data_IF_047730307293
#
_entry.id   IF_047730307293
#
_cell.length_a   1.000
_cell.length_b   1.000
_cell.length_c   1.000
_cell.angle_alpha   90.00
_cell.angle_beta   90.00
_cell.angle_gamma   90.00
#
_symmetry.space_group_name_H-M   'P 1'
#
loop_
_entity.id
_entity.type
_entity.pdbx_description
1 polymer ?
#
# COMPACT_ATOMS: atom_id res chain seq x y z
N UNK A 1 -26.57 -37.43 -47.56
CA UNK A 1 -25.73 -37.32 -46.86
C UNK A 1 -25.76 -35.48 -45.72
N UNK A 2 -25.58 -35.83 -44.37
CA UNK A 2 -25.90 -34.46 -43.74
C UNK A 2 -24.77 -34.28 -42.90
N UNK A 3 -23.17 -33.39 -43.58
CA UNK A 3 -22.16 -33.18 -42.64
C UNK A 3 -22.13 -31.98 -41.54
N UNK A 4 -22.03 -32.92 -40.52
CA UNK A 4 -22.15 -32.20 -39.41
C UNK A 4 -20.79 -31.46 -39.49
N UNK A 5 -20.63 -30.04 -39.45
CA UNK A 5 -19.51 -29.26 -39.14
C UNK A 5 -19.33 -28.92 -37.46
N UNK A 6 -18.55 -29.89 -36.74
CA UNK A 6 -18.62 -29.75 -35.21
C UNK A 6 -17.32 -28.02 -35.31
N UNK A 7 -17.95 -27.15 -34.69
CA UNK A 7 -17.20 -26.23 -34.65
C UNK A 7 -16.87 -26.75 -32.98
N UNK A 8 -15.28 -27.04 -33.05
CA UNK A 8 -14.63 -27.29 -31.76
C UNK A 8 -14.26 -25.78 -31.01
N UNK A 9 -15.17 -25.34 -30.21
CA UNK A 9 -14.70 -24.27 -29.96
C UNK A 9 -13.77 -24.81 -28.59
N UNK A 10 -12.23 -23.73 -29.18
CA UNK A 10 -11.13 -24.00 -27.88
C UNK A 10 -11.12 -23.13 -27.22
N UNK A 11 -11.56 -23.61 -26.15
CA UNK A 11 -11.38 -22.67 -24.34
C UNK A 11 -9.72 -22.39 -24.70
N UNK A 12 -9.42 -21.18 -25.17
CA UNK A 12 -8.11 -20.90 -24.49
C UNK A 12 -8.37 -20.25 -23.16
N UNK A 13 -7.77 -21.41 -22.42
CA UNK A 13 -7.67 -21.00 -20.89
C UNK A 13 -6.30 -20.89 -20.71
N UNK A 14 -6.39 -19.13 -20.68
CA UNK A 14 -5.15 -18.53 -20.72
C UNK A 14 -4.81 -18.58 -19.60
N UNK A 15 -3.41 -19.45 -19.72
CA UNK A 15 -2.57 -19.98 -18.58
C UNK A 15 -2.05 -18.77 -17.31
N UNK A 16 -2.73 -18.59 -16.59
CA UNK A 16 -2.51 -17.62 -15.88
C UNK A 16 -0.95 -17.82 -15.63
N UNK A 17 -0.10 -16.20 -15.53
CA UNK A 17 1.60 -16.42 -15.56
C UNK A 17 1.77 -16.51 -14.01
N UNK A 18 1.64 -17.62 -13.30
CA UNK A 18 1.68 -18.05 -12.05
C UNK A 18 3.31 -17.85 -12.08
N UNK A 19 3.81 -17.17 -10.74
CA UNK A 19 4.84 -17.18 -10.38
C UNK A 19 5.54 -17.74 -10.35
N UNK A 20 6.65 -18.21 -10.99
CA UNK A 20 7.77 -19.30 -10.81
C UNK A 20 8.95 -18.70 -10.44
N UNK A 21 9.68 -19.51 -9.42
CA UNK A 21 11.30 -19.61 -8.83
C UNK A 21 11.74 -19.77 -10.08
N UNK A 22 13.21 -19.38 -10.77
CA UNK A 22 13.32 -20.00 -11.91
C UNK A 22 14.67 -20.18 -11.49
N UNK A 23 15.44 -21.41 -11.85
CA UNK A 23 17.15 -21.33 -11.17
C UNK A 23 16.97 -21.20 -9.80
N UNK A 24 16.45 -21.69 -8.84
CA UNK A 24 16.50 -21.68 -7.56
C UNK A 24 17.91 -22.25 -6.41
N UNK A 25 17.94 -21.50 -5.97
CA UNK A 25 19.44 -22.03 -4.93
C UNK A 25 19.13 -22.09 -3.56
N UNK A 26 19.26 -23.79 -3.69
CA UNK A 26 18.74 -24.08 -2.40
C UNK A 26 20.38 -24.60 -1.31
N UNK A 27 21.23 -23.83 -1.94
CA UNK A 27 22.80 -23.64 -0.86
C UNK A 27 22.26 -22.44 -0.11
N UNK A 28 21.78 -21.32 -0.98
CA UNK A 28 21.27 -19.82 0.03
C UNK A 28 20.03 -19.95 0.79
N UNK A 29 19.32 -21.05 0.48
CA UNK A 29 17.75 -20.75 1.24
C UNK A 29 17.30 -22.09 0.83
N UNK A 30 17.81 -23.04 1.70
CA UNK A 30 17.43 -24.62 1.96
C UNK A 30 16.66 -24.84 1.79
N UNK A 31 14.90 -24.07 1.99
CA UNK A 31 13.49 -24.20 1.82
C UNK A 31 12.85 -23.79 0.83
N UNK A 32 13.26 -22.92 0.39
CA UNK A 32 12.43 -22.02 -0.56
C UNK A 32 13.05 -22.12 -2.01
N UNK A 33 14.41 -22.05 -1.83
CA UNK A 33 15.50 -21.83 -3.17
C UNK A 33 15.23 -20.22 -3.28
N UNK A 34 14.51 -19.38 -2.77
CA UNK A 34 14.24 -18.15 -3.37
C UNK A 34 15.28 -17.49 -3.11
N UNK A 35 16.68 -16.76 -3.52
CA UNK A 35 17.38 -15.31 -3.31
C UNK A 35 16.31 -14.08 -3.35
N UNK A 36 17.20 -13.26 -2.68
CA UNK A 36 16.89 -11.73 -2.71
C UNK A 36 16.47 -11.36 -4.27
N UNK A 37 16.65 -11.72 -5.28
CA UNK A 37 16.31 -11.64 -6.70
C UNK A 37 15.03 -12.16 -7.51
N UNK A 38 15.18 -13.23 -6.51
CA UNK A 38 13.54 -14.19 -6.45
C UNK A 38 12.57 -13.13 -5.76
N UNK A 39 12.80 -12.98 -4.27
CA UNK A 39 11.74 -12.00 -3.47
C UNK A 39 11.33 -10.55 -4.20
N UNK A 40 12.59 -9.76 -4.85
CA UNK A 40 11.87 -8.90 -5.55
C UNK A 40 11.25 -9.11 -6.93
N UNK A 41 11.68 -10.46 -7.25
CA UNK A 41 10.50 -10.63 -8.77
C UNK A 41 9.60 -11.00 -8.27
N UNK A 42 9.10 -11.79 -7.08
CA UNK A 42 7.96 -12.20 -6.68
C UNK A 42 6.84 -10.60 -5.85
N UNK A 43 7.52 -9.80 -5.39
CA UNK A 43 7.05 -8.82 -5.36
C UNK A 43 7.00 -7.55 -6.51
N UNK A 44 7.62 -7.63 -7.44
CA UNK A 44 7.19 -6.83 -8.74
C UNK A 44 5.71 -7.49 -9.56
N UNK A 45 6.07 -9.40 -9.59
CA UNK A 45 4.77 -9.93 -9.75
C UNK A 45 3.14 -9.76 -9.21
N UNK A 46 3.52 -9.25 -7.99
CA UNK A 46 2.28 -9.01 -6.84
C UNK A 46 1.69 -7.84 -7.34
N UNK A 47 2.77 -6.42 -7.24
CA UNK A 47 2.63 -5.23 -7.90
C UNK A 47 1.79 -5.30 -8.92
N UNK A 48 2.45 -5.68 -10.06
CA UNK A 48 1.87 -5.57 -11.29
C UNK A 48 0.30 -5.84 -11.37
N UNK A 49 -0.11 -7.06 -10.86
CA UNK A 49 -0.98 -7.85 -10.97
C UNK A 49 -1.88 -6.34 -9.98
N UNK A 50 -1.77 -6.00 -9.22
CA UNK A 50 -2.43 -4.73 -8.23
C UNK A 50 -2.59 -3.40 -9.03
N UNK A 51 -1.39 -2.89 -10.53
CA UNK A 51 -1.34 -2.27 -11.39
C UNK A 51 -2.30 -2.23 -12.48
N UNK A 52 -2.73 -3.76 -12.52
CA UNK A 52 -3.25 -3.88 -13.89
C UNK A 52 -5.13 -3.45 -13.92
N UNK A 53 -4.94 -2.40 -12.36
CA UNK A 53 -6.39 -2.05 -12.12
C UNK A 53 -5.70 -0.57 -11.70
N UNK A 54 -5.02 0.19 -11.90
CA UNK A 54 -4.59 1.63 -12.07
C UNK A 54 -4.10 1.94 -13.33
N UNK A 55 -4.84 2.73 -14.12
CA UNK A 55 -4.80 3.74 -15.30
C UNK A 55 -4.03 4.95 -15.02
N UNK A 56 -4.56 5.65 -14.03
CA UNK A 56 -4.70 7.17 -13.81
C UNK A 56 -3.97 7.21 -12.52
N UNK A 57 -3.33 8.17 -12.05
CA UNK A 57 -2.81 8.70 -10.38
C UNK A 57 -4.15 8.75 -9.54
N UNK A 58 -5.59 8.82 -9.85
CA UNK A 58 -6.83 9.08 -9.12
C UNK A 58 -7.44 7.92 -9.48
N UNK A 59 -6.93 7.04 -9.47
CA UNK A 59 -7.57 5.47 -9.49
C UNK A 59 -7.25 5.13 -8.09
N UNK A 60 -7.87 4.37 -7.17
CA UNK A 60 -7.79 3.78 -6.11
C UNK A 60 -7.54 2.95 -6.24
N UNK A 61 -6.76 1.99 -4.93
CA UNK A 61 -6.03 0.71 -4.83
C UNK A 61 -7.53 0.06 -4.19
N UNK A 62 -8.43 -0.65 -5.27
CA UNK A 62 -9.67 -1.18 -4.63
C UNK A 62 -9.90 -2.04 -6.12
N UNK A 63 -9.69 -3.51 -5.95
CA UNK A 63 -9.99 -4.51 -6.50
C UNK A 63 -11.40 -5.08 -6.33
N UNK A 64 -11.45 -5.91 -7.61
CA UNK A 64 -12.91 -6.39 -8.24
C UNK A 64 -13.74 -7.58 -6.78
N UNK A 65 -14.59 -8.00 -6.04
CA UNK A 65 -14.97 -8.47 -5.15
C UNK A 65 -14.63 -10.36 -5.82
N UNK A 66 -13.71 -10.74 -4.88
CA UNK A 66 -13.43 -11.96 -4.95
C UNK A 66 -15.09 -13.17 -4.90
N UNK A 67 -15.24 -13.81 -5.57
CA UNK A 67 -16.70 -14.67 -5.90
C UNK A 67 -16.31 -15.22 -4.35
N UNK A 68 -17.40 -15.64 -3.56
CA UNK A 68 -17.62 -16.18 -2.36
C UNK A 68 -17.05 -15.29 -1.17
N UNK A 69 -16.33 -14.08 -1.54
CA UNK A 69 -15.95 -13.22 -0.43
C UNK A 69 -16.68 -12.26 -0.09
N UNK A 70 -16.98 -11.96 1.61
CA UNK A 70 -18.25 -11.24 2.04
C UNK A 70 -17.78 -9.74 2.04
N UNK A 71 -16.27 -9.72 2.16
CA UNK A 71 -16.09 -8.46 2.21
C UNK A 71 -15.82 -7.63 1.12
N UNK A 72 -16.01 -5.71 1.11
CA UNK A 72 -16.66 -5.34 2.33
C UNK A 72 -18.15 -5.74 1.67
N UNK A 73 -18.93 -6.35 3.08
CA UNK A 73 -20.09 -6.49 2.64
C UNK A 73 -21.63 -5.39 2.49
N UNK A 74 -20.85 -4.04 2.89
CA UNK A 74 -21.65 -2.90 2.89
C UNK A 74 -20.96 -1.82 1.97
N UNK A 75 -22.05 -0.62 1.66
CA UNK A 75 -20.93 0.62 1.11
C UNK A 75 -20.17 1.04 2.36
N UNK A 76 -20.72 1.12 3.91
CA UNK A 76 -20.03 1.63 4.32
C UNK A 76 -18.40 1.27 4.79
N UNK A 77 -18.20 0.08 4.23
CA UNK A 77 -16.86 -1.09 3.97
C UNK A 77 -15.97 -0.64 3.19
N UNK A 78 -16.65 0.50 2.34
CA UNK A 78 -15.74 0.49 0.53
C UNK A 78 -14.66 1.04 1.08
N UNK A 79 -14.73 2.28 1.73
CA UNK A 79 -13.49 3.26 1.75
C UNK A 79 -12.66 2.80 2.69
N UNK A 80 -12.70 1.90 3.92
CA UNK A 80 -11.84 1.35 4.25
C UNK A 80 -11.04 0.33 3.19
N UNK A 81 -11.73 -0.76 2.90
CA UNK A 81 -11.80 -1.69 1.35
C UNK A 81 -10.56 -0.68 0.65
N UNK A 82 -10.60 -0.03 0.51
CA UNK A 82 -9.57 0.86 -0.63
C UNK A 82 -8.56 1.24 0.07
N UNK A 83 -8.56 1.68 1.56
CA UNK A 83 -7.28 2.44 2.58
C UNK A 83 -6.60 1.00 2.72
N UNK A 84 -7.05 -0.32 2.98
CA UNK A 84 -6.51 -1.57 2.71
C UNK A 84 -5.33 -1.91 1.62
N UNK A 85 -6.69 -1.72 0.16
CA UNK A 85 -6.10 -2.11 -0.50
C UNK A 85 -4.26 -0.59 -1.06
N UNK A 86 -4.95 0.21 -0.98
CA UNK A 86 -3.30 1.24 -0.72
C UNK A 86 -2.61 0.67 0.35
N UNK A 87 -2.69 0.33 1.48
CA UNK A 87 -2.03 0.32 2.60
C UNK A 87 -0.88 -1.17 2.29
N UNK A 88 -1.59 -2.42 1.69
CA UNK A 88 -1.19 -3.31 1.69
C UNK A 88 -0.03 -3.60 0.57
N UNK A 89 -0.82 -2.90 -0.48
CA UNK A 89 0.47 -2.75 -2.21
C UNK A 89 1.61 -2.20 -1.53
N UNK A 90 1.34 -1.15 -0.70
CA UNK A 90 2.50 0.10 -0.52
C UNK A 90 3.27 -1.01 0.43
N UNK A 91 3.29 -1.71 1.36
CA UNK A 91 4.15 -2.12 2.14
C UNK A 91 4.85 -3.42 0.72
N UNK A 92 4.37 -3.78 -0.06
CA UNK A 92 5.05 -4.72 -1.30
C UNK A 92 5.53 -3.91 -1.99
N UNK A 93 5.13 -2.17 -2.20
CA UNK A 93 5.89 -1.52 -3.04
C UNK A 93 7.05 -0.89 -2.60
N UNK A 94 7.17 -0.59 -1.23
CA UNK A 94 8.33 0.23 -0.27
C UNK A 94 9.36 -0.34 -0.59
N UNK A 95 9.96 -1.60 -0.33
CA UNK A 95 10.99 -1.95 -0.71
C UNK A 95 11.45 -2.23 -2.06
N UNK A 96 11.01 -2.22 -3.03
CA UNK A 96 11.05 -2.36 -4.11
C UNK A 96 11.34 -0.77 -4.73
N UNK A 97 10.63 0.52 -3.98
CA UNK A 97 10.72 1.99 -4.57
C UNK A 97 12.24 2.37 -3.77
N UNK A 98 12.21 1.82 -3.06
CA UNK A 98 13.90 1.87 -1.74
C UNK A 98 14.89 1.66 -2.94
N UNK A 99 15.15 0.19 -3.41
CA UNK A 99 15.95 -0.19 -4.66
C UNK A 99 15.80 0.40 -6.13
N UNK A 100 14.72 1.30 -6.34
CA UNK A 100 14.26 1.38 -7.35
C UNK A 100 13.38 2.73 -7.47
N UNK A 101 13.53 3.60 -7.22
CA UNK A 101 12.86 4.79 -7.00
C UNK A 101 11.80 5.44 -8.55
N UNK A 102 12.54 4.56 -9.52
CA UNK A 102 11.64 5.09 -11.10
C UNK A 102 11.16 3.74 -11.24
N UNK A 103 10.76 2.92 -10.65
CA UNK A 103 9.89 1.83 -10.98
C UNK A 103 8.70 2.15 -11.62
N UNK A 104 8.84 1.77 -12.58
CA UNK A 104 7.14 2.24 -13.92
C UNK A 104 5.93 0.45 -13.55
N UNK A 105 5.27 0.81 -13.68
CA UNK A 105 4.19 -0.01 -13.85
C UNK A 105 2.95 0.48 -15.11
N UNK A 106 2.54 -0.16 -16.17
CA UNK A 106 1.79 0.18 -16.53
C UNK A 106 1.68 1.76 -17.21
N UNK A 107 3.01 2.05 -17.27
CA UNK A 107 3.06 3.43 -17.88
C UNK A 107 2.97 4.84 -16.47
N UNK A 108 3.06 4.29 -15.44
CA UNK A 108 2.55 4.84 -14.26
C UNK A 108 4.09 4.49 -13.53
N UNK A 109 4.90 5.91 -13.04
CA UNK A 109 5.53 5.82 -11.94
C UNK A 109 5.15 5.92 -10.50
N UNK A 110 5.61 4.44 -9.82
CA UNK A 110 4.80 3.78 -8.87
C UNK A 110 5.34 4.64 -7.42
N UNK A 111 6.21 5.34 -7.29
CA UNK A 111 6.42 6.46 -6.50
C UNK A 111 5.35 7.72 -6.65
N UNK A 112 5.01 8.22 -7.79
CA UNK A 112 4.43 9.17 -8.05
C UNK A 112 2.77 8.88 -7.76
N UNK A 113 2.30 7.65 -7.76
CA UNK A 113 0.99 7.39 -7.88
C UNK A 113 0.43 7.04 -5.96
N UNK A 114 1.60 6.64 -5.47
CA UNK A 114 1.54 6.17 -4.06
C UNK A 114 1.87 7.46 -3.05
N UNK A 115 2.84 8.80 -3.47
CA UNK A 115 2.97 10.05 -3.02
C UNK A 115 1.17 10.39 -3.29
N UNK A 116 1.04 10.84 -4.52
CA UNK A 116 -0.55 11.23 -4.57
C UNK A 116 -1.84 10.39 -3.64
N UNK A 117 -1.53 9.37 -3.90
CA UNK A 117 -2.96 8.58 -2.47
C UNK A 117 -2.32 9.04 -1.28
N UNK A 118 -1.34 9.54 -1.18
CA UNK A 118 -0.79 9.62 0.35
C UNK A 118 -1.37 11.08 0.91
N UNK A 119 -1.24 12.37 -0.13
CA UNK A 119 -1.87 13.38 0.06
C UNK A 119 -3.47 13.38 -0.02
N UNK A 120 -3.76 12.49 -0.75
CA UNK A 120 -5.33 12.52 -1.03
C UNK A 120 -5.74 11.65 0.12
N UNK A 121 -5.30 10.68 0.84
CA UNK A 121 -6.01 10.55 2.25
C UNK A 121 -5.82 11.79 3.53
N UNK A 122 -5.23 13.05 3.33
CA UNK A 122 -5.47 13.58 4.04
C UNK A 122 -6.14 14.82 3.41
N UNK A 123 -6.21 14.88 2.17
CA UNK A 123 -7.19 16.07 1.90
C UNK A 123 -8.91 16.31 1.47
N UNK A 124 -9.40 16.92 2.56
CA UNK A 124 -10.81 17.00 2.34
C UNK A 124 -11.35 16.95 1.52
N UNK A 125 -11.21 17.54 0.21
CA UNK A 125 -11.59 18.01 -1.10
C UNK A 125 -11.39 16.20 -1.89
N UNK A 126 -10.59 15.39 -1.66
CA UNK A 126 -10.40 13.83 -2.31
C UNK A 126 -11.47 12.52 -2.01
N UNK A 127 -11.26 12.62 -2.67
CA UNK A 127 -12.53 11.19 -2.79
C UNK A 127 -12.02 9.89 -1.79
N UNK A 128 -10.47 10.07 -1.54
CA UNK A 128 -10.04 9.01 -0.65
C UNK A 128 -9.91 9.97 1.00
N UNK A 129 -10.40 10.46 1.36
CA UNK A 129 -10.41 11.00 2.30
C UNK A 129 -10.36 10.79 3.49
N UNK A 130 -9.78 10.66 4.78
CA UNK A 130 -10.11 9.97 6.04
C UNK A 130 -9.62 10.87 7.14
N UNK A 131 -11.43 11.38 7.65
CA UNK A 131 -11.21 12.25 8.20
C UNK A 131 -10.58 11.61 9.60
N UNK A 132 -10.40 12.79 10.46
CA UNK A 132 -9.80 12.64 12.25
C UNK A 132 -10.24 11.85 12.51
N UNK A 133 -10.11 10.86 13.42
CA UNK A 133 -10.80 9.75 14.32
C UNK A 133 -11.79 10.85 15.12
N UNK A 134 -13.08 9.19 15.21
CA UNK A 134 -13.74 9.82 16.22
C UNK A 134 -14.34 8.69 16.81
N UNK A 135 -14.22 7.96 18.02
CA UNK A 135 -14.45 6.84 18.45
C UNK A 135 -13.27 5.99 18.77
N UNK A 136 -14.21 4.39 18.96
CA UNK A 136 -13.92 3.50 19.33
C UNK A 136 -12.59 3.02 18.01
N UNK A 137 -11.81 1.74 18.56
CA UNK A 137 -10.66 1.52 17.24
C UNK A 137 -11.12 0.99 16.83
N UNK A 138 -10.65 1.21 15.03
CA UNK A 138 -10.80 0.89 13.86
C UNK A 138 -10.05 0.04 12.92
N UNK A 139 -10.26 -0.02 12.13
CA UNK A 139 -9.42 -0.95 10.91
C UNK A 139 -8.53 0.18 10.42
N UNK A 140 -8.86 1.54 10.48
CA UNK A 140 -7.79 2.83 9.81
C UNK A 140 -6.82 2.92 10.57
N UNK A 141 -7.01 2.24 11.60
CA UNK A 141 -5.65 2.27 12.28
C UNK A 141 -4.66 1.44 12.06
N UNK A 142 -5.03 0.42 11.66
CA UNK A 142 -4.44 -1.08 11.09
C UNK A 142 -3.48 -0.27 9.86
N UNK A 143 -4.07 0.29 8.82
CA UNK A 143 -4.17 0.70 7.79
C UNK A 143 -2.90 1.89 7.87
N UNK A 144 -3.10 2.46 8.47
CA UNK A 144 -2.28 3.92 8.20
C UNK A 144 -0.89 3.72 9.37
N UNK A 145 -1.36 2.69 10.45
CA UNK A 145 0.38 1.50 10.93
C UNK A 145 1.19 1.42 9.78
N UNK A 146 0.31 0.58 8.93
CA UNK A 146 1.22 -0.40 7.97
C UNK A 146 1.78 0.81 6.82
N UNK A 147 1.05 2.25 6.65
CA UNK A 147 1.45 3.08 6.07
C UNK A 147 2.62 3.75 6.67
N UNK A 148 3.02 4.19 7.72
CA UNK A 148 3.76 4.25 8.37
C UNK A 148 5.10 3.79 8.51
N UNK A 149 4.99 2.44 8.73
CA UNK A 149 6.07 1.21 8.13
C UNK A 149 6.51 1.65 6.94
N UNK A 150 5.86 1.48 5.76
CA UNK A 150 5.89 1.45 4.80
C UNK A 150 6.82 2.96 4.19
N UNK A 151 5.90 4.24 4.61
CA UNK A 151 6.93 5.42 4.53
C UNK A 151 8.24 5.57 5.00
N UNK A 152 8.48 4.94 5.90
CA UNK A 152 9.66 4.32 6.74
C UNK A 152 10.57 4.07 5.82
N UNK A 153 10.06 2.97 5.42
CA UNK A 153 11.31 1.89 4.41
C UNK A 153 11.94 2.37 3.28
N UNK A 154 11.07 3.56 2.65
CA UNK A 154 11.15 4.19 1.37
C UNK A 154 10.96 5.90 1.61
N UNK A 155 11.54 6.00 2.79
CA UNK A 155 11.49 7.55 3.12
C UNK A 155 11.80 8.63 2.07
N UNK A 156 12.99 8.59 1.47
CA UNK A 156 13.36 9.12 0.54
C UNK A 156 12.50 9.29 -0.73
N UNK A 157 11.30 8.57 -0.81
CA UNK A 157 10.73 8.18 -2.29
C UNK A 157 9.59 8.92 -1.46
N UNK A 158 9.00 8.25 -0.83
CA UNK A 158 7.62 8.77 -0.14
C UNK A 158 6.97 9.77 0.27
N UNK A 159 7.72 9.75 1.51
CA UNK A 159 7.57 11.05 2.30
C UNK A 159 8.76 12.26 2.22
N UNK A 160 9.95 12.26 2.12
CA UNK A 160 10.47 13.62 1.79
C UNK A 160 10.33 14.43 1.05
N UNK A 161 9.90 14.15 -0.44
CA UNK A 161 9.19 14.90 -1.37
C UNK A 161 8.18 15.46 -1.34
N UNK A 162 7.62 15.11 -0.25
CA UNK A 162 6.18 15.92 0.21
C UNK A 162 6.51 17.61 0.77
N UNK A 163 5.64 18.20 0.48
CA UNK A 163 5.79 19.59 1.03
C UNK A 163 5.28 19.78 2.24
N UNK A 164 5.62 20.63 2.57
CA UNK A 164 5.47 20.67 4.22
C UNK A 164 4.25 20.84 4.91
N UNK A 165 3.58 21.99 3.94
CA UNK A 165 1.72 21.43 4.03
C UNK A 165 1.07 20.19 4.09
N UNK A 166 1.68 19.10 2.78
CA UNK A 166 1.17 17.82 2.80
C UNK A 166 1.44 16.75 4.12
N UNK A 167 2.90 17.49 4.35
CA UNK A 167 3.62 16.19 5.44
C UNK A 167 2.76 16.09 7.06
N UNK A 168 2.29 18.19 7.32
CA UNK A 168 1.87 18.57 8.19
C UNK A 168 0.17 17.66 8.20
N UNK A 169 -0.60 17.97 7.02
CA UNK A 169 -1.81 17.39 6.80
C UNK A 169 -2.00 15.57 7.08
N UNK A 170 -1.01 14.96 6.82
CA UNK A 170 -0.65 13.54 6.54
C UNK A 170 -0.52 13.08 7.66
N UNK A 171 0.46 14.23 8.65
CA UNK A 171 0.44 13.46 9.98
C UNK A 171 -0.27 13.90 11.32
N UNK A 172 -1.09 15.02 11.03
CA UNK A 172 -2.06 15.16 11.92
C UNK A 172 -3.53 14.01 11.66
N UNK A 173 -3.57 13.76 10.33
CA UNK A 173 -4.28 12.40 10.19
C UNK A 173 -3.91 11.49 11.05
N UNK A 174 -2.52 11.06 10.81
CA UNK A 174 -2.08 9.67 11.23
C UNK A 174 -2.15 9.93 12.72
N UNK A 175 -1.68 10.92 13.12
CA UNK A 175 -1.62 10.95 14.53
C UNK A 175 -3.03 11.18 15.15
N UNK A 176 -3.83 11.55 14.85
CA UNK A 176 -5.54 11.40 14.96
C UNK A 176 -5.94 9.86 15.95
N UNK A 177 -4.92 9.05 15.08
CA UNK A 177 -5.57 7.44 14.80
C UNK A 177 -4.32 6.69 15.66
N UNK A 178 -3.28 7.68 15.88
CA UNK A 178 -1.95 6.89 16.83
C UNK A 178 -1.79 7.07 18.20
N UNK A 179 -2.46 8.24 18.58
CA UNK A 179 -2.80 8.68 19.85
C UNK A 179 -4.35 8.20 20.31
N UNK A 180 -4.91 7.60 19.23
CA UNK A 180 -6.42 6.91 19.82
C UNK A 180 -6.08 5.59 20.61
N UNK A 181 -7.47 5.50 21.30
CA UNK A 181 -7.69 3.67 21.51
C UNK A 181 -7.70 2.50 21.06
N UNK A 182 -7.11 2.01 21.19
CA UNK A 182 -7.11 0.33 20.51
C UNK A 182 -7.40 -0.81 21.11
N UNK A 183 -7.48 -1.88 20.54
CA UNK A 183 -8.10 -3.08 21.28
C UNK A 183 -6.31 -3.32 21.89
N UNK A 184 -6.90 -3.91 23.39
CA UNK A 184 -5.65 -5.46 23.86
C UNK A 184 -4.97 -5.88 23.14
N UNK A 185 -4.41 -6.09 22.19
CA UNK A 185 -4.03 -7.25 21.20
C UNK A 185 -2.54 -7.02 20.35
N UNK A 186 -2.34 -7.43 19.37
CA UNK A 186 -1.26 -6.73 18.78
C UNK A 186 -1.69 -5.56 17.84
N UNK A 187 -3.01 -5.15 17.93
CA UNK A 187 -2.98 -4.02 17.23
C UNK A 187 -2.52 -2.50 18.10
N UNK A 188 -1.96 -2.81 19.13
CA UNK A 188 -1.60 -2.02 19.82
C UNK A 188 -0.14 -1.21 19.13
N UNK A 189 0.52 -2.56 18.42
CA UNK A 189 2.03 -1.67 17.52
C UNK A 189 1.29 -0.89 16.31
N UNK A 190 0.17 -1.07 15.75
CA UNK A 190 -0.08 -0.12 14.98
C UNK A 190 -0.48 1.45 15.08
N UNK A 191 -0.33 1.78 16.85
CA UNK A 191 -0.11 2.95 17.08
C UNK A 191 1.23 3.17 16.93
N UNK A 192 1.65 2.20 18.20
CA UNK A 192 3.41 2.63 18.22
C UNK A 192 4.10 3.04 16.87
N UNK A 193 4.12 2.25 15.50
CA UNK A 193 4.47 2.06 14.28
C UNK A 193 4.19 3.71 13.99
N UNK A 194 2.72 4.61 13.88
CA UNK A 194 2.18 5.80 13.82
C UNK A 194 3.29 6.25 14.34
N UNK A 195 3.16 5.98 15.77
CA UNK A 195 3.43 7.67 16.61
C UNK A 195 5.29 7.37 16.46
N UNK A 196 6.34 6.27 16.58
CA UNK A 196 7.57 6.13 15.85
C UNK A 196 7.95 6.90 15.01
N UNK A 197 7.17 6.28 13.95
CA UNK A 197 7.05 7.38 12.35
C UNK A 197 7.75 8.59 12.52
N UNK A 198 6.36 9.21 12.98
CA UNK A 198 6.08 10.64 12.92
C UNK A 198 7.01 11.77 14.45
N UNK A 199 7.43 10.84 15.28
CA UNK A 199 8.09 11.03 16.16
C UNK A 199 9.85 11.22 15.31
N UNK A 200 10.46 10.13 14.25
CA UNK A 200 11.33 10.42 13.84
C UNK A 200 11.57 11.55 13.02
N UNK A 201 10.57 11.76 12.80
CA UNK A 201 9.82 13.33 11.22
C UNK A 201 10.40 14.72 11.85
N UNK A 202 9.91 14.64 13.57
CA UNK A 202 9.85 15.76 14.51
C UNK A 202 11.64 15.76 14.93
N UNK A 203 11.91 14.59 14.96
CA UNK A 203 13.42 14.86 15.46
C UNK A 203 14.54 15.65 14.15
N UNK A 204 13.82 14.85 13.01
CA UNK A 204 14.90 15.20 12.06
C UNK A 204 14.44 16.72 11.77
N UNK A 205 13.62 17.22 12.02
CA UNK A 205 12.83 18.77 11.77
C UNK A 205 13.51 19.71 12.82
N UNK A 206 13.99 19.16 13.90
CA UNK A 206 14.98 19.70 15.27
C UNK A 206 16.44 20.10 14.58
N UNK A 207 16.94 18.97 14.27
CA UNK A 207 18.11 18.83 13.87
C UNK A 207 18.69 19.50 12.42
N UNK A 208 17.65 19.82 11.80
CA UNK A 208 17.48 20.66 10.36
C UNK A 208 17.06 22.28 10.71
N UNK A 209 16.75 23.07 12.01
CA UNK A 209 16.42 24.23 12.29
C UNK A 209 14.94 24.47 12.49
N UNK A 210 14.24 23.53 12.43
CA UNK A 210 13.19 23.97 12.27
C UNK A 210 12.33 23.88 14.08
N UNK A 211 11.72 24.97 14.46
CA UNK A 211 11.29 25.14 15.66
C UNK A 211 9.61 24.78 15.53
N UNK A 212 9.25 23.60 15.76
CA UNK A 212 8.15 22.90 16.25
C UNK A 212 7.52 23.91 17.63
N UNK A 213 6.53 24.72 17.50
CA UNK A 213 5.88 25.75 18.62
C UNK A 213 5.10 23.90 19.37
N UNK A 214 5.93 23.90 20.53
CA UNK A 214 4.84 22.78 21.47
C UNK A 214 2.82 23.69 21.83
N UNK A 215 2.33 22.24 21.26
CA UNK A 215 1.18 22.86 21.95
C UNK A 215 0.72 21.71 22.93
#
# INVERSE_FOLDING_TARGET
>A
SFLILSAGISVVIAQENIFTVRQPDYQKSPYTGMTRRHWIQAGEYLLKGAFDYIHTLDDQMYFPKQLEKTYPRNEEQIPVAKLEGLARTLFVAAPLLKDNPELEMNGIKVADYYRHQLINISNPESRSFIPHRKGGPSQTLLELGSLAVSMKAAQEVLWNPLTKEQKDALAATMLSYGEGPTIGSNWMFFNVFILSFLKTQVMLFHLFGGVLKSY
#
